data_IF_042865506441
#
_entry.id   IF_042865506441
#
_cell.length_a   1.000
_cell.length_b   1.000
_cell.length_c   1.000
_cell.angle_alpha   90.00
_cell.angle_beta   90.00
_cell.angle_gamma   90.00
#
_symmetry.space_group_name_H-M   'P 1'
#
loop_
_entity.id
_entity.type
_entity.pdbx_description
1 polymer ?
#
# COMPACT_ATOMS: atom_id res chain seq x y z
N UNK A 1 34.45 3.23 -5.21
CA UNK A 1 33.28 2.88 -6.22
C UNK A 1 32.13 2.93 -5.84
N UNK A 2 31.59 4.30 -5.66
CA UNK A 2 30.10 4.23 -5.45
C UNK A 2 29.18 4.05 -6.60
N UNK A 3 28.15 3.01 -6.47
CA UNK A 3 27.29 2.59 -7.07
C UNK A 3 25.98 3.02 -6.44
N UNK A 4 25.17 4.27 -7.43
CA UNK A 4 24.14 5.16 -7.26
C UNK A 4 23.60 4.95 -6.09
N UNK A 5 23.42 6.51 -6.15
CA UNK A 5 22.51 7.59 -4.72
C UNK A 5 21.17 7.01 -5.29
N UNK A 6 21.06 7.20 -3.43
CA UNK A 6 19.54 8.24 -3.25
C UNK A 6 18.23 6.93 -3.54
N UNK A 7 17.86 6.49 -2.51
CA UNK A 7 16.85 6.88 -2.19
C UNK A 7 16.74 6.61 -0.31
N UNK A 8 16.82 7.76 0.47
CA UNK A 8 17.41 7.66 1.52
C UNK A 8 16.30 8.10 2.65
N UNK A 9 15.26 8.17 1.99
CA UNK A 9 13.97 7.37 2.63
C UNK A 9 12.92 6.95 2.09
N UNK A 10 12.32 5.68 3.23
CA UNK A 10 11.18 5.04 3.23
C UNK A 10 9.81 5.95 2.82
N UNK A 11 9.04 5.66 1.53
CA UNK A 11 7.98 6.62 1.69
C UNK A 11 7.34 6.71 2.30
N UNK A 12 7.27 8.15 2.90
CA UNK A 12 6.50 8.28 4.29
C UNK A 12 5.22 7.92 4.03
N UNK A 13 4.91 7.02 5.06
CA UNK A 13 3.55 6.17 4.73
C UNK A 13 2.66 7.19 5.66
N UNK A 14 1.51 7.61 5.07
CA UNK A 14 0.98 8.78 5.30
C UNK A 14 -0.65 7.73 5.98
N UNK A 15 -1.42 8.54 7.16
CA UNK A 15 -2.38 7.26 7.70
C UNK A 15 -3.19 7.01 6.11
N UNK A 16 -3.48 7.38 5.48
CA UNK A 16 -4.28 7.04 4.76
C UNK A 16 -3.96 5.81 3.65
N UNK A 17 -3.00 5.91 3.41
CA UNK A 17 -1.99 4.63 2.48
C UNK A 17 -1.96 3.91 3.74
N UNK A 18 -1.46 3.66 5.15
CA UNK A 18 -1.64 2.64 5.77
C UNK A 18 -2.95 2.37 5.68
N UNK A 19 -4.07 2.68 6.18
CA UNK A 19 -5.24 1.90 6.15
C UNK A 19 -5.53 1.58 5.08
N UNK A 20 -5.31 1.73 3.47
CA UNK A 20 -5.32 1.45 2.55
C UNK A 20 -4.66 -0.17 2.34
N UNK A 21 -3.70 -0.04 2.51
CA UNK A 21 -2.44 -1.32 2.74
C UNK A 21 -3.09 -2.13 3.73
N UNK A 22 -3.57 -2.22 4.99
CA UNK A 22 -4.90 -2.82 5.91
C UNK A 22 -5.53 -3.33 5.04
N UNK A 23 -6.28 -2.39 4.43
CA UNK A 23 -7.78 -3.37 3.35
C UNK A 23 -6.95 -4.13 2.45
N UNK A 24 -6.20 -4.00 1.58
CA UNK A 24 -5.72 -4.77 0.68
C UNK A 24 -5.46 -6.10 1.52
N UNK A 25 -4.66 -5.89 2.51
CA UNK A 25 -4.51 -7.52 3.21
C UNK A 25 -5.50 -7.90 4.28
N UNK A 26 -6.35 -7.19 4.25
CA UNK A 26 -7.44 -7.73 4.77
C UNK A 26 -8.35 -8.62 3.35
N UNK A 27 -8.14 -8.63 2.58
CA UNK A 27 -8.71 -8.72 1.06
C UNK A 27 -8.02 -9.74 0.23
N UNK A 28 -6.73 -9.86 0.83
CA UNK A 28 -5.37 -10.18 0.04
C UNK A 28 -5.72 -11.46 -1.10
N UNK A 29 -6.31 -12.63 -0.58
CA UNK A 29 -6.90 -13.42 -1.29
C UNK A 29 -7.42 -12.57 -2.55
N UNK A 30 -8.68 -12.25 -2.13
CA UNK A 30 -9.20 -11.65 -3.11
C UNK A 30 -8.66 -10.63 -4.29
N UNK A 31 -7.49 -9.38 -3.54
CA UNK A 31 -6.94 -8.84 -4.20
C UNK A 31 -5.94 -9.98 -5.02
N UNK A 32 -5.70 -10.79 -5.11
CA UNK A 32 -4.24 -11.48 -5.70
C UNK A 32 -5.16 -12.26 -7.43
N UNK A 33 -6.40 -12.77 -6.68
CA UNK A 33 -7.35 -13.08 -7.53
C UNK A 33 -7.50 -12.26 -8.75
N UNK A 34 -8.08 -10.97 -8.50
CA UNK A 34 -8.40 -9.38 -9.49
C UNK A 34 -6.98 -9.05 -9.96
N UNK A 35 -5.98 -9.29 -9.38
CA UNK A 35 -4.48 -9.02 -10.24
C UNK A 35 -4.41 -10.20 -11.19
N UNK A 36 -4.62 -11.60 -10.84
CA UNK A 36 -4.16 -12.75 -12.11
C UNK A 36 -5.44 -12.64 -12.93
N UNK A 37 -6.59 -12.41 -12.44
CA UNK A 37 -7.97 -12.06 -13.91
C UNK A 37 -8.05 -10.81 -14.44
N UNK A 38 -7.06 -9.60 -13.99
CA UNK A 38 -7.30 -8.43 -15.10
C UNK A 38 -6.48 -8.71 -16.36
N UNK A 39 -7.12 -7.79 -17.22
CA UNK A 39 -6.47 -8.12 -19.23
C UNK A 39 -5.55 -7.08 -19.33
N UNK A 40 -4.96 -5.81 -17.66
CA UNK A 40 -4.30 -5.11 -17.71
C UNK A 40 -4.16 -4.49 -16.73
N UNK A 41 -3.26 -3.73 -16.31
CA UNK A 41 -2.89 -2.96 -14.89
C UNK A 41 -3.97 -1.73 -14.62
N UNK A 42 -4.53 -1.00 -15.37
CA UNK A 42 -5.82 -0.14 -15.69
C UNK A 42 -7.19 -1.11 -15.24
N UNK A 43 -7.44 -1.75 -15.69
CA UNK A 43 -8.11 -2.91 -15.09
C UNK A 43 -8.38 -3.70 -13.89
N UNK A 44 -6.61 -3.82 -13.28
CA UNK A 44 -6.11 -4.60 -11.83
C UNK A 44 -6.81 -3.36 -11.03
N UNK A 45 -6.53 -2.08 -11.27
CA UNK A 45 -6.61 -1.15 -10.44
C UNK A 45 -7.91 -0.55 -9.96
N UNK A 46 -8.86 -0.64 -11.33
CA UNK A 46 -10.13 -0.30 -11.11
C UNK A 46 -10.93 -1.53 -10.51
N UNK A 47 -10.64 -2.38 -10.48
CA UNK A 47 -11.59 -3.79 -9.83
C UNK A 47 -11.19 -3.93 -8.66
N UNK A 48 -9.83 -3.64 -8.11
CA UNK A 48 -9.39 -3.68 -6.62
C UNK A 48 -9.76 -2.37 -5.84
N UNK A 49 -10.20 -0.91 -6.87
CA UNK A 49 -10.55 0.38 -6.35
C UNK A 49 -11.98 0.37 -5.41
N UNK A 50 -12.43 -0.80 -6.63
CA UNK A 50 -13.85 -0.87 -6.89
C UNK A 50 -14.20 -1.74 -5.46
N UNK A 51 -13.55 -2.93 -5.29
CA UNK A 51 -13.38 -3.99 -4.06
C UNK A 51 -13.42 -3.46 -2.69
N UNK A 52 -12.19 -2.00 -2.88
CA UNK A 52 -11.90 -1.87 -1.22
C UNK A 52 -12.72 -0.91 -1.40
N UNK A 53 -13.62 -0.26 -2.21
CA UNK A 53 -13.84 1.58 -2.18
C UNK A 53 -13.12 2.58 -1.83
N UNK A 54 -11.94 2.13 -2.29
CA UNK A 54 -10.71 3.50 -1.94
C UNK A 54 -10.23 4.02 -3.38
N UNK A 55 -9.76 4.60 -3.86
CA UNK A 55 -9.68 5.58 -4.71
C UNK A 55 -8.52 4.56 -5.44
N UNK A 56 -8.41 4.73 -7.01
CA UNK A 56 -7.36 3.81 -7.66
C UNK A 56 -5.98 4.61 -7.65
N UNK A 57 -5.65 6.01 -7.51
CA UNK A 57 -4.44 6.37 -6.93
C UNK A 57 -3.93 5.88 -6.03
N UNK A 58 -4.45 5.70 -4.91
CA UNK A 58 -4.09 5.23 -3.64
C UNK A 58 -4.03 3.49 -3.77
N UNK A 59 -4.64 2.77 -4.59
CA UNK A 59 -4.84 1.35 -5.06
C UNK A 59 -3.16 1.28 -5.04
N UNK A 60 -2.62 2.07 -6.51
CA UNK A 60 -1.75 2.09 -7.10
C UNK A 60 0.07 2.50 -5.94
N UNK A 61 -0.54 3.65 -5.52
CA UNK A 61 0.59 3.59 -4.53
C UNK A 61 0.88 2.74 -3.03
N UNK A 62 -0.38 1.78 -2.96
CA UNK A 62 -0.31 -0.07 -2.47
C UNK A 62 0.44 -0.65 -3.14
N UNK A 63 -0.18 -1.01 -3.95
CA UNK A 63 0.83 -1.86 -5.27
C UNK A 63 2.32 -1.83 -5.46
N UNK A 64 2.91 -0.45 -5.32
CA UNK A 64 3.78 0.08 -5.56
C UNK A 64 4.82 -0.28 -4.06
N UNK A 65 4.54 -0.60 -3.12
CA UNK A 65 5.06 -1.10 -1.68
C UNK A 65 5.58 -2.44 -1.91
N UNK A 66 6.57 -2.45 -1.13
CA UNK A 66 7.32 -3.86 -1.17
C UNK A 66 6.64 -5.00 -0.40
N UNK A 67 6.44 -6.11 -1.20
CA UNK A 67 5.35 -7.36 -0.35
C UNK A 67 5.63 -7.91 0.59
N UNK A 68 6.87 -7.08 1.53
CA UNK A 68 7.17 -7.30 3.18
C UNK A 68 6.19 -6.82 3.94
N UNK A 69 5.77 -5.56 2.99
CA UNK A 69 4.68 -5.11 3.91
C UNK A 69 3.46 -5.62 4.39
N UNK A 70 3.50 -6.81 3.39
CA UNK A 70 2.16 -8.00 4.52
C UNK A 70 2.67 -8.94 5.61
N UNK A 71 4.59 -9.25 5.82
CA UNK A 71 4.19 -9.76 7.05
C UNK A 71 3.72 -8.72 8.44
N UNK A 72 3.33 -9.79 9.56
CA UNK A 72 3.01 -9.42 10.67
C UNK A 72 3.57 -8.42 11.27
N UNK A 73 5.05 -8.12 11.24
CA UNK A 73 5.40 -7.14 12.02
C UNK A 73 5.37 -5.70 11.07
N UNK A 74 5.26 -5.38 10.11
CA UNK A 74 4.74 -4.64 9.53
C UNK A 74 3.42 -4.21 9.62
N UNK A 75 2.43 -5.05 9.75
CA UNK A 75 1.06 -4.94 10.03
C UNK A 75 0.90 -4.22 11.09
N UNK A 76 1.55 -4.38 12.11
CA UNK A 76 1.44 -3.83 13.06
C UNK A 76 1.34 -2.33 13.01
N UNK A 77 2.94 -2.22 12.58
CA UNK A 77 3.36 -0.67 12.16
C UNK A 77 2.17 0.23 11.69
N UNK A 78 1.70 -0.42 10.53
CA UNK A 78 0.71 0.16 9.80
C UNK A 78 -1.07 0.66 10.07
N UNK A 79 -0.97 -0.44 11.35
CA UNK A 79 -2.54 -0.41 12.32
C UNK A 79 -1.81 0.90 13.28
N UNK A 80 -0.56 1.03 13.87
CA UNK A 80 -0.48 2.35 14.64
C UNK A 80 -0.56 3.39 13.64
N UNK A 81 0.34 3.23 12.31
CA UNK A 81 0.03 4.71 11.72
C UNK A 81 -1.38 5.16 11.39
N UNK A 82 -2.50 4.09 10.46
CA UNK A 82 -3.46 4.01 10.59
C UNK A 82 -4.44 4.98 11.59
N UNK A 83 -3.83 4.41 12.96
CA UNK A 83 -4.53 4.54 13.84
C UNK A 83 -4.41 5.85 14.39
N UNK A 84 -3.26 6.69 13.94
CA UNK A 84 -3.12 8.46 13.99
C UNK A 84 -2.91 9.08 13.26
N UNK A 85 -4.26 9.83 13.01
CA UNK A 85 -4.79 11.06 11.72
C UNK A 85 -3.36 12.12 12.14
N UNK A 86 -2.53 12.12 12.79
CA UNK A 86 -1.63 13.69 12.72
C UNK A 86 -0.40 13.00 12.31
N UNK A 87 0.17 14.26 11.76
CA UNK A 87 1.31 13.90 10.30
C UNK A 87 2.44 13.52 11.54
N UNK A 88 2.97 12.31 10.82
CA UNK A 88 4.37 12.27 11.74
C UNK A 88 5.23 13.90 10.84
N UNK A 89 5.74 14.88 11.87
CA UNK A 89 5.83 15.71 11.24
C UNK A 89 7.49 15.56 12.41
N UNK A 90 8.44 14.96 12.02
CA UNK A 90 9.69 14.85 12.28
C UNK A 90 10.72 16.22 11.54
N UNK A 91 10.93 16.95 13.07
CA UNK A 91 11.35 18.36 12.62
C UNK A 91 12.91 18.25 12.37
#
# INVERSE_FOLDING_TARGET
>A
MTVHGEITSPPEIDPGLAAAALAVFAHRHEVVHLLYAAVDEPDALTRIADLLHVDEATIGRVLDQPLRWMLPQFRNELETIAADPAPVTTG
#
